data_IF_060666726090
#
_entry.id   IF_060666726090
#
_cell.length_a   1.000
_cell.length_b   1.000
_cell.length_c   1.000
_cell.angle_alpha   90.00
_cell.angle_beta   90.00
_cell.angle_gamma   90.00
#
_symmetry.space_group_name_H-M   'P 1'
#
loop_
_entity.id
_entity.type
_entity.pdbx_description
1 polymer ?
#
# COMPACT_ATOMS: atom_id res chain seq x y z
N UNK A 1 -7.32 -21.45 -23.17
CA UNK A 1 -7.58 -19.80 -23.24
C UNK A 1 -5.92 -19.51 -24.13
N UNK A 2 -6.11 -18.48 -25.00
CA UNK A 2 -5.89 -18.20 -25.90
C UNK A 2 -4.45 -17.19 -25.45
N UNK A 3 -3.64 -16.74 -25.63
CA UNK A 3 -2.62 -16.04 -25.25
C UNK A 3 -3.17 -14.66 -24.85
N UNK A 4 -3.48 -14.19 -23.73
CA UNK A 4 -4.22 -12.47 -23.70
C UNK A 4 -2.87 -11.39 -23.77
N UNK A 5 -2.33 -11.04 -25.27
CA UNK A 5 -1.76 -10.15 -25.75
C UNK A 5 -1.86 -8.51 -24.66
N UNK A 6 -0.86 -8.15 -23.54
CA UNK A 6 -0.97 -7.09 -23.28
C UNK A 6 -0.55 -6.03 -24.45
N UNK A 7 -1.24 -4.63 -24.07
CA UNK A 7 -1.06 -3.35 -24.76
C UNK A 7 -0.35 -2.21 -23.92
N UNK A 8 0.14 -1.19 -24.59
CA UNK A 8 0.14 -0.41 -24.02
C UNK A 8 0.24 0.68 -24.89
N UNK A 9 -0.65 2.15 -24.33
CA UNK A 9 -0.86 2.96 -25.81
C UNK A 9 -0.26 4.51 -24.65
N UNK A 10 0.88 5.16 -25.25
CA UNK A 10 1.28 5.82 -24.75
C UNK A 10 1.00 7.69 -25.16
N UNK A 11 0.32 8.22 -24.81
CA UNK A 11 0.48 9.71 -25.11
C UNK A 11 0.93 10.93 -24.42
N UNK A 12 1.09 12.34 -24.94
CA UNK A 12 2.02 13.37 -24.13
C UNK A 12 1.41 13.24 -22.77
N UNK A 13 0.23 12.95 -22.12
CA UNK A 13 -0.24 13.81 -20.73
C UNK A 13 -0.71 12.06 -20.10
N UNK A 14 -1.00 11.21 -20.81
CA UNK A 14 -1.77 10.01 -20.41
C UNK A 14 -1.01 8.70 -21.03
N UNK A 15 -1.07 7.19 -20.41
CA UNK A 15 -0.47 6.32 -21.00
C UNK A 15 -1.74 5.24 -20.22
N UNK A 16 -2.11 3.69 -21.28
CA UNK A 16 -3.34 3.02 -20.71
C UNK A 16 -2.18 1.81 -20.87
N UNK A 17 -2.41 0.99 -19.94
CA UNK A 17 -1.81 -0.75 -20.04
C UNK A 17 -3.37 -1.31 -20.00
N UNK A 18 -3.92 -2.38 -21.01
CA UNK A 18 -4.83 -3.43 -20.82
C UNK A 18 -3.92 -4.46 -21.13
N UNK A 19 -4.58 -5.68 -20.60
CA UNK A 19 -4.59 -7.08 -20.84
C UNK A 19 -5.32 -7.66 -20.16
N UNK A 20 -6.27 -8.21 -21.42
CA UNK A 20 -7.66 -8.49 -21.44
C UNK A 20 -8.81 -8.06 -20.62
N UNK A 21 -9.60 -8.72 -20.04
CA UNK A 21 -10.28 -7.38 -18.64
C UNK A 21 -9.78 -6.33 -18.22
N UNK A 22 -8.76 -6.46 -18.21
CA UNK A 22 -8.08 -5.13 -16.96
C UNK A 22 -7.32 -3.90 -17.97
N UNK A 23 -7.19 -3.15 -17.35
CA UNK A 23 -6.73 -1.69 -17.99
C UNK A 23 -6.33 -0.52 -16.63
N UNK A 24 -5.12 -0.33 -16.77
CA UNK A 24 -4.45 0.60 -16.02
C UNK A 24 -4.78 2.30 -16.96
N UNK A 25 -5.09 3.41 -15.76
CA UNK A 25 -5.29 4.22 -16.57
C UNK A 25 -4.21 5.33 -16.06
N UNK A 26 -3.07 5.65 -16.52
CA UNK A 26 -2.36 6.54 -15.95
C UNK A 26 -2.49 8.30 -16.46
N UNK A 27 -2.37 8.86 -15.46
CA UNK A 27 -2.38 10.32 -15.85
C UNK A 27 -0.91 11.25 -15.43
N UNK A 28 0.15 11.55 -16.41
CA UNK A 28 1.02 12.06 -16.04
C UNK A 28 1.77 13.29 -15.56
N UNK A 29 0.20 13.94 -15.34
CA UNK A 29 0.24 15.62 -14.58
C UNK A 29 -0.99 16.15 -14.26
N UNK A 30 -1.42 16.11 -13.38
CA UNK A 30 -1.36 15.94 -12.54
C UNK A 30 -0.60 14.30 -11.99
N UNK A 31 0.10 13.48 -11.44
CA UNK A 31 0.36 12.08 -11.90
C UNK A 31 -1.48 11.59 -10.99
N UNK A 32 -1.68 10.74 -11.59
CA UNK A 32 -3.04 10.00 -11.45
C UNK A 32 -2.97 8.63 -11.41
N UNK A 33 -3.49 6.98 -10.92
CA UNK A 33 -2.84 6.15 -11.50
C UNK A 33 -4.91 5.69 -11.41
N UNK A 34 -5.62 4.72 -12.08
CA UNK A 34 -6.35 3.80 -12.06
C UNK A 34 -6.64 2.95 -12.46
N UNK A 35 -7.44 1.96 -11.68
CA UNK A 35 -7.78 0.32 -12.32
C UNK A 35 -9.13 0.26 -12.37
N UNK A 36 -9.02 -0.13 -13.62
CA UNK A 36 -10.50 -0.95 -14.47
C UNK A 36 -10.17 -2.23 -14.63
N UNK A 37 -11.67 -3.40 -14.29
CA UNK A 37 -11.78 -4.50 -14.81
C UNK A 37 -13.02 -4.63 -15.68
N UNK A 38 -13.24 -4.94 -17.34
CA UNK A 38 -14.10 -5.02 -17.99
C UNK A 38 -15.16 -3.70 -17.29
N UNK A 39 -14.85 -2.23 -17.86
CA UNK A 39 -14.96 -1.41 -17.52
C UNK A 39 -15.55 -1.22 -15.85
N UNK A 40 -15.60 -1.50 -14.89
CA UNK A 40 -15.71 -1.48 -13.59
C UNK A 40 -14.43 -0.82 -13.13
N UNK A 41 -14.51 0.19 -12.54
CA UNK A 41 -13.26 1.25 -12.10
C UNK A 41 -13.29 -0.16 -10.05
N UNK A 42 -12.57 -0.52 -10.32
CA UNK A 42 -12.08 -0.61 -8.84
C UNK A 42 -10.92 0.23 -7.80
N UNK A 43 -10.31 1.33 -8.36
CA UNK A 43 -9.05 2.06 -7.84
C UNK A 43 -9.35 2.89 -8.75
N UNK A 44 -9.89 4.41 -7.84
CA UNK A 44 -9.36 5.76 -8.23
C UNK A 44 -8.47 6.64 -7.82
N UNK A 45 -8.00 7.43 -8.71
CA UNK A 45 -7.25 8.68 -8.43
C UNK A 45 -5.96 8.42 -7.56
N UNK A 46 -5.52 7.19 -7.68
CA UNK A 46 -4.11 6.74 -7.35
C UNK A 46 -2.59 7.47 -7.12
N UNK A 47 -2.73 7.32 -6.00
CA UNK A 47 -1.27 8.30 -5.75
C UNK A 47 0.23 7.40 -5.26
N UNK A 48 0.93 8.32 -5.83
CA UNK A 48 2.30 7.67 -4.75
C UNK A 48 2.95 8.08 -3.93
N UNK A 49 3.28 8.27 -2.73
CA UNK A 49 4.25 9.40 -1.78
C UNK A 49 5.57 8.56 -1.35
N UNK A 50 6.61 9.58 -1.13
CA UNK A 50 7.28 9.00 -0.15
C UNK A 50 7.34 9.90 1.29
N UNK A 51 7.97 9.62 2.32
CA UNK A 51 7.88 10.42 3.73
C UNK A 51 9.38 10.09 3.91
N UNK A 52 9.96 10.92 4.62
CA UNK A 52 11.10 11.20 5.62
C UNK A 52 10.85 11.17 6.89
N UNK A 53 11.66 10.54 8.14
CA UNK A 53 11.58 11.04 9.72
C UNK A 53 12.85 9.95 10.23
N UNK A 54 12.60 9.24 10.76
CA UNK A 54 13.22 8.68 11.99
C UNK A 54 12.49 7.42 12.69
N UNK A 55 13.03 6.28 12.91
CA UNK A 55 12.75 5.25 13.82
C UNK A 55 13.46 5.23 14.87
N UNK A 56 12.28 4.92 16.19
CA UNK A 56 12.90 4.64 17.54
C UNK A 56 12.62 3.70 18.18
N UNK A 57 13.58 3.33 18.75
CA UNK A 57 13.64 1.66 19.37
C UNK A 57 12.64 2.09 20.76
N UNK A 58 11.34 1.79 20.83
CA UNK A 58 10.66 1.57 21.92
C UNK A 58 10.33 0.50 22.56
N UNK A 59 11.64 0.39 23.46
CA UNK A 59 11.86 -0.66 24.78
C UNK A 59 10.51 -0.90 25.39
N UNK A 60 9.45 -1.94 25.32
CA UNK A 60 8.25 -2.80 26.22
C UNK A 60 9.10 -3.54 27.11
N UNK A 61 9.60 -3.04 28.28
CA UNK A 61 9.77 -3.86 29.14
C UNK A 61 9.42 -4.98 29.89
N UNK A 62 7.72 -5.24 29.93
CA UNK A 62 7.21 -5.88 30.36
C UNK A 62 6.93 -7.04 29.26
N UNK A 63 7.19 -6.95 27.95
CA UNK A 63 7.46 -8.26 27.03
C UNK A 63 8.45 -8.49 26.36
N UNK A 64 9.89 -7.53 27.38
CA UNK A 64 11.19 -7.28 26.98
C UNK A 64 11.12 -7.10 24.95
N UNK A 65 9.94 -6.55 24.80
CA UNK A 65 9.83 -6.33 23.12
C UNK A 65 10.19 -5.14 22.65
N UNK A 66 10.66 -4.89 21.69
CA UNK A 66 11.54 -3.60 20.89
C UNK A 66 10.03 -3.18 19.82
N UNK A 67 9.52 -2.32 20.02
CA UNK A 67 8.71 -1.80 19.09
C UNK A 67 8.80 -0.58 17.88
N UNK A 68 9.00 -0.34 16.83
CA UNK A 68 9.92 0.83 16.18
C UNK A 68 8.52 1.49 16.52
N UNK A 69 8.85 2.99 16.91
CA UNK A 69 8.07 4.03 16.78
C UNK A 69 8.66 5.05 15.49
N UNK A 70 8.26 5.55 14.89
CA UNK A 70 7.90 6.59 13.73
C UNK A 70 7.73 7.69 13.85
N UNK A 71 8.64 8.67 13.66
CA UNK A 71 8.62 10.06 13.42
C UNK A 71 8.33 10.48 12.23
N UNK A 72 7.40 10.77 11.52
CA UNK A 72 7.25 11.27 9.93
C UNK A 72 7.24 12.41 9.45
N UNK A 73 7.72 13.18 8.69
CA UNK A 73 7.67 14.44 7.77
C UNK A 73 6.52 14.37 7.05
N UNK A 74 6.06 15.47 6.82
CA UNK A 74 4.74 15.21 5.48
C UNK A 74 5.21 14.58 4.47
N UNK A 75 3.94 13.70 4.11
CA UNK A 75 4.23 13.35 2.50
C UNK A 75 4.36 13.73 1.71
N UNK A 76 5.77 13.46 0.67
CA UNK A 76 5.89 14.18 -0.60
C UNK A 76 5.08 13.44 -1.81
N UNK A 77 3.89 14.06 -2.54
CA UNK A 77 3.32 13.16 -3.10
C UNK A 77 3.88 13.56 -4.66
N UNK A 78 3.71 12.37 -5.57
CA UNK A 78 3.83 12.57 -6.96
C UNK A 78 3.17 13.52 -7.39
N UNK A 79 3.66 14.15 -8.44
CA UNK A 79 2.82 15.62 -9.31
C UNK A 79 2.88 15.10 -10.48
N UNK A 80 4.06 14.63 -10.80
CA UNK A 80 4.37 14.17 -12.34
C UNK A 80 4.76 13.06 -12.63
N UNK A 81 4.52 12.80 -13.82
CA UNK A 81 5.57 11.31 -14.20
C UNK A 81 5.56 11.22 -16.25
N UNK A 82 6.85 10.68 -16.39
CA UNK A 82 7.40 10.46 -17.58
C UNK A 82 7.44 9.20 -17.60
N UNK A 83 7.11 8.66 -18.59
CA UNK A 83 7.69 7.50 -19.30
C UNK A 83 8.61 7.20 -19.71
N UNK A 84 9.93 6.43 -19.55
CA UNK A 84 10.93 6.12 -19.71
C UNK A 84 11.19 4.58 -20.51
N UNK A 85 10.93 3.83 -20.39
CA UNK A 85 10.88 2.41 -20.76
C UNK A 85 9.73 1.73 -21.07
N UNK A 86 9.53 0.99 -21.87
CA UNK A 86 8.37 -0.27 -21.95
C UNK A 86 9.27 -1.69 -21.99
N UNK A 87 8.92 -2.30 -21.79
CA UNK A 87 8.97 -4.02 -21.56
C UNK A 87 8.26 -5.09 -20.92
N UNK A 88 7.81 -5.10 -22.62
CA UNK A 88 6.93 -6.23 -22.71
C UNK A 88 5.39 -5.80 -22.34
N UNK A 89 4.66 -6.11 -21.08
CA UNK A 89 3.70 -6.17 -20.33
C UNK A 89 3.80 -4.82 -19.25
N UNK A 90 4.51 -4.19 -19.20
CA UNK A 90 5.22 -3.54 -18.40
C UNK A 90 5.97 -2.17 -18.69
N UNK A 91 5.75 -1.41 -17.99
CA UNK A 91 5.95 0.20 -17.87
C UNK A 91 6.69 0.66 -17.10
N UNK A 92 8.09 1.63 -17.08
CA UNK A 92 8.69 1.82 -16.05
C UNK A 92 8.38 3.58 -16.40
N UNK A 93 8.21 4.36 -15.52
CA UNK A 93 7.98 5.83 -14.94
C UNK A 93 9.08 6.40 -14.27
N UNK A 94 9.78 7.48 -14.90
CA UNK A 94 10.43 8.51 -13.93
C UNK A 94 9.40 9.25 -13.22
N UNK A 95 9.05 9.18 -11.90
CA UNK A 95 8.38 9.93 -10.99
C UNK A 95 9.02 11.43 -10.25
N UNK A 96 8.51 12.35 -10.17
CA UNK A 96 8.71 13.75 -9.56
C UNK A 96 7.70 13.55 -8.19
N UNK A 97 8.40 14.10 -7.00
CA UNK A 97 7.45 14.27 -6.20
C UNK A 97 7.73 15.92 -5.68
N UNK A 98 6.46 16.36 -4.53
CA UNK A 98 6.14 17.17 -4.36
C UNK A 98 7.68 18.31 -3.92
N UNK A 99 8.58 17.44 -2.86
CA UNK A 99 9.73 17.87 -2.27
C UNK A 99 10.73 18.34 -3.22
N UNK A 100 10.95 17.86 -5.01
CA UNK A 100 11.88 17.68 -5.97
C UNK A 100 12.15 16.51 -6.08
N UNK A 101 12.08 15.10 -4.57
CA UNK A 101 12.83 13.66 -4.76
C UNK A 101 12.06 13.36 -6.43
N UNK A 102 13.08 12.37 -6.79
CA UNK A 102 12.76 11.61 -8.07
C UNK A 102 12.38 10.37 -6.86
N UNK A 103 11.38 9.28 -8.11
CA UNK A 103 11.27 8.23 -8.02
C UNK A 103 11.04 7.22 -9.10
N UNK A 104 10.95 6.25 -9.05
CA UNK A 104 11.02 5.35 -10.29
C UNK A 104 9.85 4.50 -10.10
N UNK A 105 8.57 4.24 -10.93
CA UNK A 105 7.41 3.57 -10.73
C UNK A 105 7.98 2.68 -12.06
N UNK A 106 7.49 1.03 -11.55
CA UNK A 106 7.09 0.09 -12.24
C UNK A 106 5.53 -0.59 -12.54
N UNK A 107 5.06 0.05 -13.57
CA UNK A 107 3.53 -0.44 -13.61
C UNK A 107 3.40 -2.23 -15.04
N UNK A 108 2.93 -2.78 -13.99
CA UNK A 108 2.79 -4.15 -15.48
C UNK A 108 1.98 -4.91 -14.82
N UNK A 109 1.59 -5.04 -15.89
CA UNK A 109 0.35 -6.49 -16.31
C UNK A 109 0.42 -7.98 -16.65
N UNK A 110 0.95 -8.42 -15.33
CA UNK A 110 1.54 -9.88 -15.40
C UNK A 110 0.81 -10.87 -16.21
N UNK A 111 -0.85 -10.63 -15.33
CA UNK A 111 -1.93 -11.76 -15.96
C UNK A 111 -3.01 -10.93 -16.21
N UNK A 112 -3.90 -11.22 -16.57
CA UNK A 112 -5.32 -10.55 -17.08
C UNK A 112 -6.33 -10.49 -15.70
N UNK A 113 -5.56 -10.63 -14.59
CA UNK A 113 -6.51 -10.58 -13.06
C UNK A 113 -5.46 -9.89 -12.37
N UNK A 114 -4.28 -9.50 -12.99
CA UNK A 114 -3.35 -8.79 -11.63
C UNK A 114 -2.40 -7.69 -12.58
N UNK A 115 -2.17 -6.57 -11.64
CA UNK A 115 -1.53 -5.44 -11.57
C UNK A 115 -0.12 -5.79 -10.52
N UNK A 116 1.29 -5.29 -11.21
CA UNK A 116 1.95 -5.14 -10.49
C UNK A 116 2.87 -3.45 -10.65
N UNK A 117 2.71 -3.42 -9.05
CA UNK A 117 3.90 -1.80 -9.00
C UNK A 117 4.54 -2.28 -8.49
N UNK A 118 5.91 -1.58 -8.24
CA UNK A 118 6.83 -1.52 -8.05
C UNK A 118 7.42 0.05 -7.92
N UNK A 119 7.68 0.69 -6.66
CA UNK A 119 7.75 1.78 -6.78
C UNK A 119 9.30 2.07 -5.60
N UNK A 120 10.21 2.56 -5.97
CA UNK A 120 11.74 2.92 -5.58
C UNK A 120 12.00 4.45 -5.30
N UNK A 121 12.46 5.12 -4.77
CA UNK A 121 12.82 6.59 -4.28
C UNK A 121 14.16 7.41 -4.08
N UNK A 122 14.90 7.87 -4.96
CA UNK A 122 16.00 8.43 -4.53
C UNK A 122 16.13 9.14 -2.81
N UNK A 123 17.24 9.39 -2.32
CA UNK A 123 17.42 10.02 -1.03
C UNK A 123 17.13 9.14 -0.11
N UNK A 124 16.43 7.83 -0.06
CA UNK A 124 16.49 6.41 0.61
C UNK A 124 15.54 7.52 2.25
N UNK A 125 14.13 7.38 2.06
CA UNK A 125 13.08 7.79 2.13
C UNK A 125 13.08 7.10 3.63
N UNK A 126 12.16 7.55 4.83
CA UNK A 126 11.39 6.55 6.17
C UNK A 126 10.42 5.24 5.51
N UNK A 127 9.77 6.22 4.45
CA UNK A 127 8.36 5.08 3.74
C UNK A 127 8.34 5.54 2.53
N UNK A 128 7.54 4.55 2.13
CA UNK A 128 7.31 4.50 0.55
C UNK A 128 5.69 3.96 0.57
N UNK A 129 4.98 4.65 -1.04
CA UNK A 129 3.53 4.64 -0.16
C UNK A 129 2.83 4.21 -2.08
N UNK A 130 2.15 3.56 -2.04
CA UNK A 130 0.53 3.63 -2.57
C UNK A 130 -0.89 4.27 -2.08
N UNK A 131 -1.40 5.11 -2.69
CA UNK A 131 -2.76 5.36 -1.59
C UNK A 131 -3.50 6.22 -2.99
N UNK A 132 -4.91 6.18 -2.64
CA UNK A 132 -5.96 6.07 -3.62
C UNK A 132 -7.66 6.73 -2.81
N UNK A 133 -8.21 6.62 -3.43
CA UNK A 133 -9.96 7.38 -2.57
C UNK A 133 -10.81 5.99 -2.71
N UNK A 134 -11.20 6.04 -1.25
CA UNK A 134 -11.92 5.42 -0.29
C UNK A 134 -12.91 5.07 -1.10
N UNK A 135 -14.33 4.54 -1.08
CA UNK A 135 -15.27 4.68 -1.40
C UNK A 135 -16.24 4.40 -0.26
N UNK A 136 -17.48 5.16 -0.67
CA UNK A 136 -18.50 4.92 0.48
C UNK A 136 -18.87 3.37 0.55
N UNK A 137 -19.08 3.06 2.14
CA UNK A 137 -19.15 2.15 2.52
C UNK A 137 -18.54 0.90 2.28
N UNK A 138 -17.15 1.43 1.68
CA UNK A 138 -15.70 0.22 1.34
C UNK A 138 -15.76 -0.32 2.73
N UNK A 139 -15.52 -1.72 3.06
CA UNK A 139 -14.98 -2.93 3.80
C UNK A 139 -13.98 -3.28 3.39
N UNK A 140 -13.24 -3.91 4.43
CA UNK A 140 -12.03 -4.25 3.98
C UNK A 140 -11.63 -5.47 4.97
N UNK A 141 -11.06 -6.45 4.75
CA UNK A 141 -10.90 -7.72 5.93
C UNK A 141 -9.24 -8.23 4.92
N UNK A 142 -9.09 -8.83 6.16
CA UNK A 142 -7.55 -9.48 5.67
C UNK A 142 -6.73 -9.06 6.87
N UNK A 143 -5.85 -8.71 6.63
CA UNK A 143 -4.77 -8.84 7.39
C UNK A 143 -3.86 -9.52 8.15
N UNK A 144 -4.28 -10.51 8.05
CA UNK A 144 -3.67 -11.83 8.71
C UNK A 144 -4.99 -12.20 9.84
N UNK A 145 -4.23 -13.25 11.34
CA UNK A 145 -5.59 -13.63 12.15
C UNK A 145 -5.11 -12.53 13.01
N UNK A 146 -6.22 -12.24 13.34
CA UNK A 146 -6.43 -11.08 14.46
C UNK A 146 -6.87 -11.19 15.61
N UNK A 147 -6.48 -10.46 16.65
CA UNK A 147 -7.39 -10.81 17.84
C UNK A 147 -8.72 -9.76 18.40
N UNK A 148 -8.62 -9.07 17.35
CA UNK A 148 -9.99 -7.83 17.42
C UNK A 148 -11.31 -8.75 17.11
N UNK A 149 -12.34 -8.05 17.88
CA UNK A 149 -13.81 -8.48 17.69
C UNK A 149 -14.40 -7.91 16.43
N UNK A 150 -13.61 -6.91 15.77
CA UNK A 150 -14.39 -6.70 14.29
C UNK A 150 -13.56 -7.17 13.24
N UNK A 151 -14.40 -8.01 12.18
CA UNK A 151 -13.82 -8.40 11.32
C UNK A 151 -13.75 -7.37 9.92
N UNK A 152 -14.30 -6.16 9.77
CA UNK A 152 -14.03 -5.50 8.86
C UNK A 152 -13.26 -3.99 9.75
N UNK A 153 -12.22 -3.84 8.97
CA UNK A 153 -10.75 -3.07 8.94
C UNK A 153 -10.59 -1.44 9.29
N UNK A 154 -11.98 -1.57 8.16
CA UNK A 154 -11.98 0.37 8.13
C UNK A 154 -12.36 1.07 8.91
N UNK A 155 -12.22 2.27 8.84
CA UNK A 155 -11.88 2.85 9.74
C UNK A 155 -10.43 2.74 10.91
N UNK A 156 -9.57 2.03 10.32
CA UNK A 156 -8.26 1.45 11.24
C UNK A 156 -6.57 2.23 10.59
N UNK A 157 -5.96 2.31 11.17
CA UNK A 157 -4.49 2.74 11.30
C UNK A 157 -4.22 1.13 11.30
N UNK A 158 -3.32 -0.09 10.58
CA UNK A 158 -3.04 -1.07 10.96
C UNK A 158 -1.53 -0.97 10.24
N UNK A 159 -0.60 -0.97 11.67
CA UNK A 159 0.93 -1.95 11.35
C UNK A 159 1.01 -3.11 11.69
N UNK A 160 1.53 -3.80 10.67
CA UNK A 160 1.73 -5.38 10.90
C UNK A 160 2.77 -5.13 11.67
N UNK A 161 2.78 -6.50 12.70
CA UNK A 161 3.66 -6.82 13.73
C UNK A 161 3.56 -6.23 14.88
N UNK A 162 2.40 -4.55 14.85
CA UNK A 162 2.30 -3.78 16.12
C UNK A 162 1.31 -3.19 16.28
N UNK A 163 -0.07 -4.25 16.57
CA UNK A 163 -1.17 -4.13 16.23
C UNK A 163 -2.37 -3.45 17.74
N UNK A 164 -1.62 -4.43 18.60
CA UNK A 164 -1.89 -4.46 20.01
C UNK A 164 -1.57 -4.25 21.36
N UNK A 165 -2.41 -3.73 22.44
CA UNK A 165 -1.83 -3.90 23.57
C UNK A 165 -2.80 -4.53 24.41
N UNK A 166 -2.57 -5.44 25.81
CA UNK A 166 -3.20 -6.31 26.10
C UNK A 166 -3.80 -5.43 27.38
N UNK A 167 -5.40 -5.71 27.49
CA UNK A 167 -5.65 -4.72 29.19
C UNK A 167 -6.61 -5.83 29.82
N UNK A 168 -6.36 -7.07 29.88
CA UNK A 168 -6.77 -8.26 30.38
C UNK A 168 -6.59 -8.03 31.71
N UNK A 169 -7.49 -9.08 33.06
CA UNK A 169 -7.70 -9.24 34.38
C UNK A 169 -5.73 -8.84 34.81
N UNK A 170 -4.43 -9.39 34.31
CA UNK A 170 -3.48 -9.82 35.01
C UNK A 170 -2.71 -8.50 34.27
N UNK A 171 -3.67 -7.63 33.44
CA UNK A 171 -2.53 -6.59 32.80
C UNK A 171 -2.14 -5.50 34.20
N UNK A 172 -1.01 -5.45 34.78
CA UNK A 172 -0.46 -4.61 35.79
C UNK A 172 -0.87 -2.65 35.59
N UNK A 173 -1.43 -2.55 36.60
CA UNK A 173 -2.08 -0.99 36.83
C UNK A 173 -1.35 0.10 35.64
N UNK A 174 -0.17 -0.16 36.06
CA UNK A 174 0.68 0.97 35.36
C UNK A 174 0.74 0.37 33.82
N UNK A 175 0.51 -0.58 33.40
CA UNK A 175 0.31 -0.91 32.34
C UNK A 175 -0.77 -0.46 31.82
N UNK A 176 -1.78 -0.40 32.18
CA UNK A 176 -3.20 -0.14 31.87
C UNK A 176 -3.55 1.70 31.95
N UNK A 177 -2.41 1.78 32.28
CA UNK A 177 -2.57 3.40 32.70
C UNK A 177 -1.80 3.94 31.30
N UNK A 178 -1.03 3.11 30.66
CA UNK A 178 -0.11 3.53 29.35
C UNK A 178 -0.27 2.76 28.03
N UNK A 179 -1.97 2.30 28.28
CA UNK A 179 -2.77 1.79 27.37
C UNK A 179 -2.79 0.31 26.85
N UNK A 180 -2.30 -0.49 27.93
CA UNK A 180 -1.87 -1.98 28.11
C UNK A 180 -0.77 -2.75 27.47
N UNK A 181 -0.56 -3.62 27.72
CA UNK A 181 0.74 -4.64 27.07
C UNK A 181 0.77 -5.04 26.20
N UNK A 182 1.84 -3.91 25.01
CA UNK A 182 2.10 -4.24 23.56
C UNK A 182 1.54 -5.85 23.21
N UNK A 183 1.21 -5.91 22.59
CA UNK A 183 1.15 -7.38 21.59
C UNK A 183 0.94 -7.48 20.22
N UNK A 184 1.81 -8.26 19.77
CA UNK A 184 2.09 -8.52 18.12
C UNK A 184 0.62 -8.83 17.42
N UNK A 185 0.69 -9.12 16.12
CA UNK A 185 -0.78 -9.44 15.36
C UNK A 185 -0.16 -11.15 15.80
N UNK A 186 -1.53 -12.40 15.99
CA UNK A 186 -1.10 -13.24 15.63
C UNK A 186 -0.28 -13.97 14.72
N UNK A 187 -0.79 -13.55 13.61
CA UNK A 187 -0.24 -14.43 12.51
C UNK A 187 -0.24 -12.86 11.22
N UNK A 188 0.67 -11.71 11.02
CA UNK A 188 0.05 -10.74 10.54
C UNK A 188 0.79 -11.32 9.20
N UNK A 189 -0.34 -10.65 7.90
CA UNK A 189 -0.18 -11.17 6.63
C UNK A 189 -0.52 -9.98 5.60
N UNK A 190 0.38 -9.47 5.13
CA UNK A 190 0.76 -8.27 4.36
C UNK A 190 -0.95 -8.31 3.27
N UNK A 191 -1.67 -8.73 3.07
CA UNK A 191 -2.93 -8.83 2.51
C UNK A 191 -4.19 -8.07 2.84
N UNK A 192 -5.05 -7.30 2.04
CA UNK A 192 -6.44 -6.65 2.03
C UNK A 192 -7.10 -6.85 1.23
N UNK A 193 -8.07 -7.76 1.67
CA UNK A 193 -8.97 -7.59 0.57
C UNK A 193 -10.69 -6.37 0.54
N UNK A 194 -10.49 -5.83 -0.28
CA UNK A 194 -11.73 -4.89 -0.60
C UNK A 194 -13.16 -5.73 -1.04
N UNK A 195 -14.44 -5.34 -0.56
CA UNK A 195 -15.61 -5.39 -0.62
C UNK A 195 -16.32 -4.80 -2.42
N UNK A 196 -14.60 -4.08 -2.75
CA UNK A 196 -15.03 -3.36 -4.65
C UNK A 196 -14.61 -4.40 -5.09
N UNK A 197 -14.16 -5.82 -4.76
CA UNK A 197 -13.61 -6.93 -5.88
C UNK A 197 -11.95 -6.54 -6.37
N UNK A 198 -10.99 -5.90 -5.54
CA UNK A 198 -9.76 -6.52 -5.51
C UNK A 198 -9.47 -6.49 -4.28
N UNK A 199 -8.29 -7.19 -4.51
CA UNK A 199 -7.25 -7.63 -3.01
C UNK A 199 -5.61 -6.93 -3.59
N UNK A 200 -5.33 -6.50 -2.21
CA UNK A 200 -3.88 -6.05 -2.47
C UNK A 200 -2.59 -6.99 -1.52
N UNK A 201 -1.62 -7.19 -2.26
CA UNK A 201 -0.65 -7.79 -1.29
C UNK A 201 0.36 -6.97 -1.25
N UNK A 202 1.15 -6.67 -0.55
CA UNK A 202 2.43 -5.95 -0.31
C UNK A 202 3.62 -7.47 -0.01
N UNK A 203 4.23 -7.36 -1.56
CA UNK A 203 5.35 -8.36 -0.93
C UNK A 203 6.45 -7.42 -0.42
N UNK A 204 6.68 -7.64 1.27
CA UNK A 204 7.94 -7.52 1.96
C UNK A 204 8.10 -8.32 2.57
N UNK A 205 9.41 -9.19 3.15
CA UNK A 205 10.07 -9.72 4.45
C UNK A 205 10.49 -9.34 5.48
N UNK A 206 9.99 -7.51 5.39
CA UNK A 206 10.41 -6.80 6.66
C UNK A 206 8.89 -6.02 7.42
N UNK A 207 9.12 -5.88 8.52
CA UNK A 207 7.85 -5.83 9.58
C UNK A 207 8.09 -4.25 8.97
N UNK A 208 6.69 -4.02 9.55
CA UNK A 208 6.25 -2.07 9.87
C UNK A 208 5.80 -1.87 8.65
N UNK A 209 5.22 -2.70 7.54
CA UNK A 209 3.78 -2.29 5.98
C UNK A 209 2.76 -2.18 7.17
N UNK A 210 2.07 -0.97 6.76
CA UNK A 210 1.17 -0.08 7.42
C UNK A 210 0.00 0.01 6.44
N UNK A 211 -0.84 -0.22 6.68
CA UNK A 211 -2.25 -0.34 5.88
C UNK A 211 -3.14 1.32 6.94
N UNK A 212 -3.23 1.93 6.53
CA UNK A 212 -4.26 3.43 6.91
C UNK A 212 -5.22 3.55 5.80
N UNK A 213 -6.53 3.02 6.51
CA UNK A 213 -7.70 2.63 6.63
C UNK A 213 -8.76 3.33 6.74
N UNK A 214 -8.42 4.71 7.67
CA UNK A 214 -8.78 5.28 8.13
C UNK A 214 -9.28 6.64 7.34
N UNK A 215 -10.11 7.44 7.13
CA UNK A 215 -10.17 8.57 6.48
C UNK A 215 -11.13 7.98 4.90
N UNK A 216 -10.76 8.97 4.01
CA UNK A 216 -10.75 9.10 2.57
C UNK A 216 -9.86 8.22 1.76
N UNK A 217 -9.12 8.49 2.50
CA UNK A 217 -8.09 7.73 1.17
C UNK A 217 -7.58 6.53 2.03
N UNK A 218 -7.29 5.65 1.37
CA UNK A 218 -6.54 4.38 1.21
C UNK A 218 -5.17 4.64 1.53
N UNK A 219 -4.71 4.26 2.06
CA UNK A 219 -2.91 4.17 2.13
C UNK A 219 -2.19 2.99 2.69
N UNK A 220 -1.02 2.22 1.88
CA UNK A 220 -0.23 1.01 2.07
C UNK A 220 0.85 1.71 2.16
N UNK A 221 1.69 1.56 2.49
CA UNK A 221 3.00 1.62 2.89
C UNK A 221 4.24 0.89 3.50
N UNK A 222 5.28 0.78 2.77
CA UNK A 222 6.51 0.25 3.56
C UNK A 222 7.50 1.17 4.40
N UNK A 223 8.44 0.35 4.70
CA UNK A 223 9.95 1.39 5.03
C UNK A 223 10.79 1.00 3.74
N UNK A 224 11.48 2.16 3.21
CA UNK A 224 11.94 2.46 2.18
C UNK A 224 13.22 1.65 2.00
N UNK A 225 13.84 1.05 3.48
CA UNK A 225 14.82 0.13 3.53
C UNK A 225 15.08 -1.57 3.51
N UNK A 226 13.62 -1.56 3.43
CA UNK A 226 12.95 -2.93 3.11
C UNK A 226 12.70 -3.13 1.43
N UNK A 227 13.61 -2.04 0.52
CA UNK A 227 13.29 -2.07 -0.43
C UNK A 227 12.36 -1.61 -1.57
N UNK A 228 12.41 -1.76 -2.68
CA UNK A 228 10.79 -0.87 -3.20
C UNK A 228 9.65 -1.24 -2.58
N UNK A 229 8.70 -0.66 -2.45
CA UNK A 229 7.99 -1.19 -2.22
C UNK A 229 6.79 -1.57 -3.78
N UNK A 230 6.55 -2.61 -3.15
CA UNK A 230 6.21 -4.30 -4.34
C UNK A 230 4.75 -3.97 -3.92
N UNK A 231 4.00 -3.98 -4.59
CA UNK A 231 2.43 -4.32 -4.46
C UNK A 231 1.81 -5.24 -6.07
N UNK A 232 1.16 -5.98 -5.38
CA UNK A 232 -0.16 -6.56 -6.33
C UNK A 232 -1.32 -6.10 -6.10
N UNK A 233 -1.87 -6.22 -7.39
CA UNK A 233 -3.49 -6.02 -7.21
C UNK A 233 -4.10 -6.86 -7.71
N UNK A 234 -4.57 -8.08 -6.90
CA UNK A 234 -5.51 -8.95 -7.65
C UNK A 234 -6.96 -8.29 -8.04
N UNK A 235 -7.08 -8.85 -9.09
CA UNK A 235 -8.36 -7.87 -9.86
C UNK A 235 -9.35 -9.18 -10.29
N UNK A 236 -9.74 -10.29 -9.06
CA UNK A 236 -10.87 -11.22 -9.81
C UNK A 236 -12.25 -10.94 -9.64
N UNK A 237 -13.01 -11.35 -10.51
CA UNK A 237 -14.42 -11.25 -10.05
C UNK A 237 -14.93 -11.71 -9.37
N UNK A 238 -14.47 -12.57 -8.62
CA UNK A 238 -14.82 -12.93 -7.36
C UNK A 238 -13.80 -13.76 -6.22
N UNK A 239 -14.52 -13.03 -4.46
CA UNK A 239 -13.45 -13.43 -3.87
C UNK A 239 -12.44 -14.62 -4.04
#
# INVERSE_FOLDING_TARGET
>A
MAPTTSSIAAGAERVVLERGPLRVELVLRPFSLAVRRAGRRLLSSGGLWAADGTIHDHFIQFTEGVVAREERAPAERAVRATAVEKDGDALTLSVLLQGGRRAQLRVGLPKDDRVALSLLADDEPLRLALEWDRRSEERFVGLGARHGTRFDQAGRSVQLGADRRYTGPDCPPEMLSAGGIPQGDCAPVPWLLSSRGYAIWVQTESNGTCFDLDGDRISVSTRAHAGPLSVQLLCEPTP
#
